data_IF_821270050677
#
_entry.id   IF_821270050677
#
_cell.length_a   1.000
_cell.length_b   1.000
_cell.length_c   1.000
_cell.angle_alpha   90.00
_cell.angle_beta   90.00
_cell.angle_gamma   90.00
#
_symmetry.space_group_name_H-M   'P 1'
#
loop_
_entity.id
_entity.type
_entity.pdbx_description
1 polymer ?
#
# COMPACT_ATOMS: atom_id res chain seq x y z
N UNK A 1 -47.52 -59.33 10.55
CA UNK A 1 -47.61 -57.65 10.50
C UNK A 1 -46.63 -56.81 10.90
N UNK A 2 -45.93 -56.38 9.89
CA UNK A 2 -45.12 -55.45 9.76
C UNK A 2 -45.50 -54.06 9.79
N UNK A 3 -45.27 -53.31 10.67
CA UNK A 3 -46.10 -51.90 10.98
C UNK A 3 -44.75 -50.96 10.17
N UNK A 4 -44.74 -50.11 9.40
CA UNK A 4 -44.37 -49.50 8.47
C UNK A 4 -44.54 -47.92 9.26
N UNK A 5 -43.53 -47.90 9.55
CA UNK A 5 -42.98 -46.41 10.32
C UNK A 5 -42.97 -45.67 9.20
N UNK A 6 -44.15 -44.56 9.04
CA UNK A 6 -43.82 -43.54 8.37
C UNK A 6 -42.75 -42.21 8.80
N UNK A 7 -41.63 -41.68 8.62
CA UNK A 7 -40.74 -40.99 8.74
C UNK A 7 -40.81 -39.36 8.48
N UNK A 8 -41.68 -38.37 8.97
CA UNK A 8 -41.84 -37.24 7.80
C UNK A 8 -40.78 -36.12 8.15
N UNK A 9 -40.15 -36.30 7.21
CA UNK A 9 -38.99 -35.28 7.24
C UNK A 9 -39.40 -33.83 7.30
N UNK A 10 -39.13 -33.19 8.65
CA UNK A 10 -39.56 -32.04 8.72
C UNK A 10 -38.40 -30.89 8.20
N UNK A 11 -39.02 -30.31 7.07
CA UNK A 11 -37.98 -29.49 6.07
C UNK A 11 -37.97 -28.08 7.25
N UNK A 12 -36.78 -27.64 7.15
CA UNK A 12 -36.39 -26.66 8.40
C UNK A 12 -36.03 -25.77 7.28
N UNK A 13 -36.88 -24.43 7.53
CA UNK A 13 -36.62 -23.51 6.39
C UNK A 13 -35.78 -22.03 7.44
N UNK A 14 -34.48 -22.37 6.94
CA UNK A 14 -33.96 -21.14 7.04
C UNK A 14 -34.45 -19.59 6.81
N UNK A 15 -34.96 -19.32 7.67
CA UNK A 15 -35.58 -17.56 7.41
C UNK A 15 -34.59 -16.90 8.10
N UNK A 16 -33.88 -16.02 7.36
CA UNK A 16 -32.57 -15.02 7.89
C UNK A 16 -33.76 -13.94 8.15
N UNK A 17 -33.44 -13.27 9.50
CA UNK A 17 -33.77 -12.07 10.31
C UNK A 17 -32.82 -11.02 10.20
N UNK A 18 -33.21 -10.09 10.60
CA UNK A 18 -31.94 -8.67 10.53
C UNK A 18 -32.45 -8.12 11.68
N UNK A 19 -31.64 -7.61 12.70
CA UNK A 19 -32.23 -7.07 13.64
C UNK A 19 -31.75 -5.44 13.70
N UNK A 20 -33.54 -4.74 13.58
CA UNK A 20 -33.08 -3.41 13.43
C UNK A 20 -34.36 -2.80 14.62
N UNK A 21 -33.51 -1.63 15.38
CA UNK A 21 -34.57 -1.04 16.26
C UNK A 21 -35.26 -1.92 17.39
N UNK A 22 -34.71 -2.48 17.95
CA UNK A 22 -34.96 -3.08 18.72
C UNK A 22 -36.02 -4.28 18.69
N UNK A 23 -36.10 -4.73 17.51
CA UNK A 23 -37.21 -5.82 17.02
C UNK A 23 -37.11 -6.87 15.85
N UNK A 24 -37.61 -8.05 15.69
CA UNK A 24 -36.87 -8.77 14.43
C UNK A 24 -37.95 -8.50 13.40
N UNK A 25 -37.18 -8.24 12.34
CA UNK A 25 -38.34 -7.94 11.08
C UNK A 25 -37.94 -8.97 10.19
N UNK A 26 -38.57 -10.24 9.59
CA UNK A 26 -38.73 -10.59 8.49
C UNK A 26 -38.64 -10.66 7.03
N UNK A 27 -37.27 -10.41 6.54
CA UNK A 27 -37.62 -10.17 4.76
C UNK A 27 -37.50 -11.19 4.17
N UNK A 28 -38.45 -11.33 3.07
CA UNK A 28 -38.37 -12.12 2.31
C UNK A 28 -37.49 -11.55 0.99
N UNK A 29 -36.92 -12.77 0.56
CA UNK A 29 -36.05 -12.36 -0.73
C UNK A 29 -36.60 -13.26 -1.80
N UNK A 30 -37.24 -12.24 -3.17
CA UNK A 30 -37.26 -12.20 -3.99
C UNK A 30 -35.90 -12.50 -5.30
N UNK A 31 -36.14 -14.14 -5.48
CA UNK A 31 -34.83 -14.38 -6.22
C UNK A 31 -35.28 -13.90 -8.11
N UNK A 32 -34.05 -13.31 -8.08
CA UNK A 32 -33.81 -12.82 -9.48
C UNK A 32 -32.50 -13.65 -10.05
N UNK A 33 -33.46 -14.77 -10.64
CA UNK A 33 -32.54 -15.14 -11.86
C UNK A 33 -31.86 -14.28 -12.91
N UNK A 34 -30.43 -13.88 -12.63
CA UNK A 34 -29.67 -13.94 -13.94
C UNK A 34 -29.35 -14.66 -14.89
N UNK A 35 -29.76 -14.45 -15.95
CA UNK A 35 -28.97 -15.41 -17.31
C UNK A 35 -27.57 -14.32 -17.74
N UNK A 36 -26.99 -14.99 -18.37
CA UNK A 36 -25.73 -13.98 -19.16
C UNK A 36 -25.61 -14.45 -20.54
N UNK A 37 -26.49 -13.15 -21.19
CA UNK A 37 -26.45 -12.72 -22.72
C UNK A 37 -24.86 -12.56 -23.12
N UNK A 38 -24.23 -13.81 -23.87
CA UNK A 38 -23.39 -13.13 -24.43
C UNK A 38 -23.65 -12.83 -26.01
N UNK A 39 -22.90 -11.63 -26.28
CA UNK A 39 -23.03 -11.24 -28.07
C UNK A 39 -23.82 -10.03 -28.47
N UNK A 40 -22.98 -8.97 -28.82
CA UNK A 40 -23.27 -8.44 -30.24
C UNK A 40 -22.39 -7.15 -30.35
N UNK A 41 -21.16 -7.72 -31.15
CA UNK A 41 -20.34 -7.28 -31.59
C UNK A 41 -21.31 -6.14 -32.74
N UNK A 42 -20.99 -4.31 -32.63
CA UNK A 42 -21.81 -3.41 -33.57
C UNK A 42 -20.68 -2.46 -33.52
N UNK A 43 -19.51 -2.21 -34.59
CA UNK A 43 -19.10 -1.19 -35.50
C UNK A 43 -19.72 0.08 -35.11
N UNK A 44 -18.67 1.01 -34.46
CA UNK A 44 -18.49 2.09 -34.59
C UNK A 44 -17.45 2.95 -35.87
N UNK A 45 -17.99 2.91 -37.41
CA UNK A 45 -17.30 4.00 -37.70
C UNK A 45 -16.70 5.52 -36.78
N UNK A 46 -15.82 5.72 -37.12
CA UNK A 46 -15.60 7.42 -36.75
C UNK A 46 -14.91 7.72 -37.46
N UNK A 47 -15.22 9.01 -38.17
CA UNK A 47 -15.30 10.10 -39.54
C UNK A 47 -14.09 10.96 -38.54
N UNK A 48 -13.14 10.89 -40.28
CA UNK A 48 -12.13 11.71 -39.74
C UNK A 48 -12.32 12.81 -39.57
N UNK A 49 -12.08 13.84 -38.75
CA UNK A 49 -12.06 15.28 -38.75
C UNK A 49 -10.33 16.31 -38.71
N UNK A 50 -10.12 15.97 -40.20
CA UNK A 50 -9.08 17.13 -40.34
C UNK A 50 -9.20 18.37 -39.86
N UNK A 51 -8.54 19.04 -38.72
CA UNK A 51 -8.26 20.35 -38.54
C UNK A 51 -7.54 20.67 -37.80
N UNK A 52 -5.90 20.69 -37.79
CA UNK A 52 -5.40 22.03 -37.15
C UNK A 52 -4.08 22.21 -37.82
N UNK A 53 -3.86 23.43 -38.38
CA UNK A 53 -2.86 23.78 -39.56
C UNK A 53 -1.26 24.13 -38.61
N UNK A 54 -0.06 23.75 -39.07
CA UNK A 54 0.80 23.72 -38.75
C UNK A 54 1.28 25.56 -38.26
N UNK A 55 1.13 25.85 -37.43
CA UNK A 55 2.53 27.24 -36.99
C UNK A 55 3.11 26.66 -35.89
N UNK A 56 4.54 26.58 -36.76
CA UNK A 56 5.84 26.48 -36.11
C UNK A 56 5.76 27.78 -34.98
N UNK A 57 5.94 28.02 -33.28
CA UNK A 57 6.49 29.09 -33.39
C UNK A 57 7.90 28.98 -33.31
N UNK A 58 8.71 29.99 -33.83
CA UNK A 58 9.63 30.27 -33.59
C UNK A 58 10.30 30.24 -32.53
N UNK A 59 10.98 29.99 -32.02
CA UNK A 59 11.84 30.30 -30.55
C UNK A 59 12.30 31.37 -30.83
N UNK A 60 12.05 32.40 -29.58
CA UNK A 60 12.08 33.96 -29.37
C UNK A 60 13.80 33.63 -28.60
N UNK A 61 15.05 33.65 -29.54
CA UNK A 61 16.94 33.71 -28.89
C UNK A 61 16.14 34.87 -28.10
N UNK A 62 15.96 34.27 -26.32
CA UNK A 62 16.62 34.88 -25.26
C UNK A 62 17.84 34.57 -25.07
N UNK A 63 18.98 36.18 -25.35
CA UNK A 63 20.39 36.46 -25.19
C UNK A 63 20.63 36.45 -23.83
N UNK A 64 20.54 35.43 -23.35
CA UNK A 64 21.58 34.74 -21.61
C UNK A 64 22.38 34.15 -21.66
N UNK A 65 23.39 34.24 -21.44
CA UNK A 65 24.18 33.03 -21.19
C UNK A 65 24.25 31.76 -20.35
N UNK A 66 23.39 31.18 -20.80
CA UNK A 66 23.51 30.13 -19.76
C UNK A 66 24.56 29.48 -19.77
N UNK A 67 25.67 29.36 -18.40
CA UNK A 67 26.46 28.87 -17.65
C UNK A 67 26.37 27.09 -18.41
N UNK A 68 26.55 26.79 -19.14
CA UNK A 68 26.44 25.06 -19.77
C UNK A 68 26.95 24.77 -18.58
N UNK A 69 27.02 24.22 -17.76
CA UNK A 69 26.99 22.94 -16.84
C UNK A 69 26.03 21.70 -16.39
N UNK A 70 25.25 21.09 -17.34
CA UNK A 70 24.63 20.20 -17.37
C UNK A 70 25.13 19.14 -16.92
N UNK A 71 26.00 18.44 -15.53
CA UNK A 71 26.45 17.17 -16.02
C UNK A 71 26.00 16.35 -14.82
N UNK A 72 25.41 17.25 -13.69
CA UNK A 72 24.95 16.03 -12.57
C UNK A 72 23.40 16.33 -12.39
N UNK A 73 22.33 15.34 -13.10
CA UNK A 73 21.02 15.64 -13.50
C UNK A 73 20.35 14.88 -11.98
N UNK A 74 19.24 16.08 -11.68
CA UNK A 74 18.31 15.84 -11.30
C UNK A 74 18.34 15.97 -9.14
N UNK A 75 19.51 16.39 -9.29
CA UNK A 75 20.25 16.67 -7.59
C UNK A 75 19.94 17.68 -7.03
N UNK A 76 18.91 18.57 -6.12
CA UNK A 76 19.03 19.69 -5.58
C UNK A 76 19.43 19.95 -4.01
N UNK A 77 20.05 20.98 -3.48
CA UNK A 77 20.60 21.07 -2.53
C UNK A 77 19.29 22.17 -1.71
N UNK A 78 19.12 20.99 -0.26
CA UNK A 78 18.31 21.90 0.83
C UNK A 78 19.12 23.29 1.47
N UNK A 79 18.65 24.37 1.41
CA UNK A 79 19.30 25.30 1.81
C UNK A 79 19.57 25.59 3.43
N UNK A 80 18.98 25.10 3.92
CA UNK A 80 18.47 24.66 5.59
C UNK A 80 19.97 23.77 6.00
N UNK A 81 19.68 22.17 5.59
CA UNK A 81 20.46 21.25 5.63
C UNK A 81 21.56 20.76 4.79
N UNK A 82 22.11 21.46 3.91
CA UNK A 82 22.72 21.27 2.74
C UNK A 82 22.84 19.89 2.17
N UNK A 83 21.99 19.63 2.43
CA UNK A 83 22.18 17.91 1.99
C UNK A 83 21.62 18.38 0.13
N UNK A 84 22.20 16.81 -0.56
CA UNK A 84 21.51 17.00 -1.50
C UNK A 84 20.76 16.03 -1.36
N UNK A 85 19.66 16.15 -2.59
CA UNK A 85 18.66 14.94 -2.55
C UNK A 85 17.74 15.21 -3.80
N UNK A 86 16.55 14.32 -4.39
CA UNK A 86 16.20 14.36 -5.41
C UNK A 86 15.24 15.64 -5.37
N UNK A 87 14.81 15.50 -6.24
CA UNK A 87 13.72 17.07 -6.72
C UNK A 87 12.80 17.03 -6.13
N UNK A 88 12.04 15.70 -6.05
CA UNK A 88 10.81 15.25 -5.43
C UNK A 88 10.74 15.32 -4.04
N UNK A 89 11.95 15.04 -3.32
CA UNK A 89 11.41 15.96 -1.89
C UNK A 89 12.16 17.08 -1.65
N UNK A 90 12.31 18.14 -2.24
CA UNK A 90 12.67 19.31 -2.34
C UNK A 90 11.24 20.48 -2.76
N UNK A 91 11.14 21.82 -1.88
CA UNK A 91 10.00 22.39 -2.53
C UNK A 91 10.77 23.99 -2.78
N UNK A 92 10.60 24.14 -3.79
CA UNK A 92 11.18 25.53 -4.00
C UNK A 92 10.40 26.41 -3.59
N UNK A 93 11.37 27.15 -2.61
CA UNK A 93 10.77 28.27 -2.20
C UNK A 93 10.58 29.93 -2.76
N UNK A 94 9.19 30.03 -3.02
CA UNK A 94 8.28 31.27 -4.29
C UNK A 94 8.34 32.94 -3.55
N UNK A 95 8.14 32.50 -2.17
CA UNK A 95 7.44 34.08 -1.51
C UNK A 95 8.61 34.55 -0.52
N UNK A 96 8.31 35.93 -0.24
CA UNK A 96 9.16 36.58 0.97
C UNK A 96 8.90 35.77 2.66
N UNK A 97 7.31 35.68 2.47
CA UNK A 97 6.81 34.89 3.70
C UNK A 97 7.54 33.38 3.56
N UNK A 98 7.28 33.11 3.01
CA UNK A 98 7.98 31.56 2.97
C UNK A 98 9.41 31.53 3.62
N UNK A 99 10.27 32.26 2.88
CA UNK A 99 11.44 32.61 3.14
C UNK A 99 12.00 33.62 4.65
N UNK A 100 11.22 34.35 4.63
CA UNK A 100 10.94 34.76 6.23
C UNK A 100 10.69 33.58 7.49
N UNK A 101 9.71 32.99 7.41
CA UNK A 101 9.09 31.90 7.98
C UNK A 101 10.80 30.78 8.32
N UNK A 102 11.49 30.59 7.03
CA UNK A 102 12.18 29.40 7.10
C UNK A 102 13.61 30.21 7.66
N UNK A 103 13.96 31.65 7.33
CA UNK A 103 15.27 32.31 7.80
C UNK A 103 15.01 32.17 9.19
N UNK A 104 13.67 32.91 10.09
CA UNK A 104 13.35 32.98 11.33
C UNK A 104 13.60 31.77 12.07
N UNK A 105 12.96 30.47 11.35
CA UNK A 105 12.93 29.62 12.10
C UNK A 105 14.50 28.49 12.56
N UNK A 106 14.93 28.43 11.27
CA UNK A 106 16.22 27.62 11.09
C UNK A 106 17.43 28.71 11.46
N UNK A 107 17.59 29.94 11.49
CA UNK A 107 18.46 31.03 11.69
C UNK A 107 19.76 30.85 9.79
N UNK A 108 18.91 30.98 8.62
CA UNK A 108 19.54 30.82 7.82
C UNK A 108 19.37 31.98 7.05
N UNK A 109 20.45 32.72 6.40
CA UNK A 109 20.55 33.51 5.22
C UNK A 109 19.37 33.25 3.79
N UNK A 110 18.59 33.39 3.76
CA UNK A 110 17.70 32.73 2.68
C UNK A 110 17.53 34.29 1.99
N UNK A 111 18.39 34.52 0.56
CA UNK A 111 17.97 35.59 -0.14
C UNK A 111 17.18 35.95 -1.47
N UNK A 112 15.71 36.67 -1.19
CA UNK A 112 14.87 36.73 -2.86
C UNK A 112 15.60 36.40 -4.22
N UNK A 113 16.93 36.88 -4.08
CA UNK A 113 17.64 37.45 -5.25
C UNK A 113 18.09 35.91 -5.79
N UNK A 114 18.44 35.63 -4.82
CA UNK A 114 19.01 34.28 -5.53
C UNK A 114 18.40 33.24 -6.36
N UNK A 115 18.68 33.27 -7.66
CA UNK A 115 17.59 32.21 -7.90
C UNK A 115 16.93 30.54 -7.66
N UNK A 116 17.65 29.96 -6.75
CA UNK A 116 17.04 28.75 -6.00
C UNK A 116 17.78 28.40 -4.80
N UNK A 117 16.24 29.21 -4.07
CA UNK A 117 16.13 28.47 -2.58
C UNK A 117 15.11 27.22 -2.63
N UNK A 118 16.19 26.25 -2.34
CA UNK A 118 15.18 25.15 -1.95
C UNK A 118 15.06 24.12 -0.59
N UNK A 119 13.80 24.05 -0.17
CA UNK A 119 14.04 23.37 1.37
C UNK A 119 13.41 22.32 0.89
N UNK A 120 13.66 20.95 1.92
CA UNK A 120 13.67 19.64 1.78
C UNK A 120 11.99 19.51 2.72
N UNK A 121 11.27 18.85 2.82
CA UNK A 121 9.64 18.86 2.66
C UNK A 121 10.13 18.42 4.18
N UNK A 122 11.16 17.66 4.82
CA UNK A 122 11.37 17.49 6.51
C UNK A 122 11.56 18.80 7.04
N UNK A 123 12.31 19.73 6.66
CA UNK A 123 11.49 20.86 7.38
C UNK A 123 10.34 21.86 7.10
N UNK A 124 9.87 21.83 6.39
CA UNK A 124 8.37 22.53 5.87
C UNK A 124 7.81 21.83 6.93
N UNK A 125 8.03 20.56 6.72
CA UNK A 125 7.29 19.38 8.32
C UNK A 125 7.21 19.53 9.17
N UNK A 126 8.40 20.26 10.03
CA UNK A 126 8.45 20.22 11.18
C UNK A 126 8.46 21.65 11.43
N UNK A 127 8.22 22.48 10.99
CA UNK A 127 7.95 24.17 11.06
C UNK A 127 6.27 24.32 11.26
N UNK A 128 5.48 22.78 10.45
CA UNK A 128 3.73 22.96 10.49
C UNK A 128 3.81 22.21 12.05
N UNK A 129 4.84 21.09 12.04
CA UNK A 129 4.49 20.73 13.56
C UNK A 129 4.96 21.39 14.49
N UNK A 130 5.78 21.80 14.46
CA UNK A 130 6.14 22.98 15.87
C UNK A 130 5.36 24.04 16.24
N UNK A 131 4.14 24.06 15.26
CA UNK A 131 3.21 25.39 15.19
C UNK A 131 1.78 25.23 15.77
N UNK A 132 1.54 23.84 14.88
CA UNK A 132 0.24 23.10 15.38
C UNK A 132 0.51 22.45 16.81
N UNK A 133 1.98 22.21 17.40
CA UNK A 133 1.80 21.43 18.59
C UNK A 133 2.01 23.07 19.96
N UNK A 134 1.81 23.97 19.17
CA UNK A 134 1.83 25.28 20.39
C UNK A 134 3.42 26.20 20.66
N UNK A 135 4.51 25.22 20.13
CA UNK A 135 5.59 25.87 20.07
C UNK A 135 5.61 27.41 19.40
N UNK A 136 6.08 28.26 20.20
CA UNK A 136 6.80 29.51 20.22
C UNK A 136 7.92 29.15 18.96
N UNK A 137 7.67 29.79 17.80
CA UNK A 137 8.63 29.95 16.77
C UNK A 137 10.13 30.91 17.69
N UNK A 138 10.76 30.92 17.20
CA UNK A 138 12.08 32.18 17.60
C UNK A 138 11.84 33.28 16.44
N UNK A 139 12.04 34.36 17.16
CA UNK A 139 12.10 35.43 16.45
C UNK A 139 10.76 36.17 16.07
N UNK A 140 9.38 35.70 16.49
CA UNK A 140 8.21 36.28 16.55
C UNK A 140 7.91 36.62 14.66
N UNK A 141 7.91 36.03 13.93
CA UNK A 141 7.47 36.47 12.69
C UNK A 141 5.38 36.88 12.66
N UNK A 142 5.21 37.77 12.07
CA UNK A 142 3.52 37.87 12.21
C UNK A 142 3.02 36.67 11.98
N UNK A 143 1.80 36.30 12.92
CA UNK A 143 0.86 35.40 13.42
C UNK A 143 0.25 35.39 11.76
N UNK A 144 0.25 36.45 10.67
CA UNK A 144 -0.46 36.57 9.62
C UNK A 144 0.69 35.69 8.87
N UNK A 145 2.01 36.01 9.03
CA UNK A 145 2.88 35.31 8.17
C UNK A 145 2.87 33.84 8.04
N UNK A 146 2.76 33.53 9.54
CA UNK A 146 3.00 31.59 9.82
C UNK A 146 1.87 30.89 9.23
N UNK A 147 0.94 31.82 9.57
CA UNK A 147 -0.23 31.26 9.49
C UNK A 147 -0.66 31.25 7.46
N UNK A 148 -0.23 31.99 7.29
CA UNK A 148 0.02 32.19 5.89
C UNK A 148 0.82 31.15 4.99
N UNK A 149 2.04 30.54 5.68
CA UNK A 149 2.52 29.63 5.37
C UNK A 149 2.47 28.67 5.65
N UNK A 150 2.00 28.24 6.96
CA UNK A 150 1.69 27.00 7.15
C UNK A 150 0.16 26.90 6.12
N UNK A 151 -0.81 27.36 6.55
CA UNK A 151 -2.12 27.43 4.81
C UNK A 151 -1.23 26.57 3.58
N UNK A 152 -0.59 27.67 3.33
CA UNK A 152 -0.02 26.94 1.36
C UNK A 152 0.56 25.78 1.72
N UNK A 153 1.27 25.76 3.33
CA UNK A 153 2.09 24.19 3.06
C UNK A 153 1.58 23.26 3.60
N UNK A 154 0.56 23.52 3.88
CA UNK A 154 -1.00 21.90 4.91
C UNK A 154 -0.69 20.92 3.69
N UNK A 155 -0.66 20.98 2.51
CA UNK A 155 -0.77 19.85 1.74
C UNK A 155 0.30 19.03 1.60
N UNK A 156 1.55 19.58 2.35
CA UNK A 156 2.49 18.45 2.56
C UNK A 156 2.44 17.87 3.96
N UNK A 157 1.66 18.20 4.57
CA UNK A 157 0.74 17.18 5.68
C UNK A 157 0.21 16.42 5.14
N UNK A 158 -0.58 16.37 4.06
CA UNK A 158 -1.49 15.49 3.63
C UNK A 158 -1.28 14.50 2.97
N UNK A 159 0.44 14.14 2.77
CA UNK A 159 1.27 13.11 2.47
C UNK A 159 2.07 12.83 4.09
N UNK A 160 1.38 11.57 4.59
CA UNK A 160 1.89 11.14 5.79
C UNK A 160 0.80 11.43 7.07
N UNK A 161 -0.77 11.31 7.36
CA UNK A 161 -1.54 10.58 8.26
C UNK A 161 -1.28 8.80 7.35
N UNK A 162 -0.40 8.13 7.58
CA UNK A 162 -0.56 6.89 7.30
C UNK A 162 -1.39 6.59 6.75
N UNK A 163 -1.84 6.28 5.35
CA UNK A 163 -3.34 5.46 4.90
C UNK A 163 -2.91 4.88 5.57
N UNK A 164 -3.32 4.49 6.65
CA UNK A 164 -3.76 3.04 7.67
C UNK A 164 -4.29 2.23 7.07
N UNK A 165 -3.45 1.35 6.61
CA UNK A 165 -4.21 -0.02 6.04
C UNK A 165 -4.74 -0.88 6.91
N UNK A 166 -5.38 -1.90 6.38
CA UNK A 166 -5.97 -3.17 7.25
C UNK A 166 -4.84 -4.07 6.72
N UNK A 167 -4.27 -5.22 7.81
CA UNK A 167 -3.75 -6.12 7.23
C UNK A 167 -5.11 -7.30 6.97
N UNK A 168 -4.95 -8.14 5.76
CA UNK A 168 -6.24 -8.97 5.11
C UNK A 168 -5.72 -10.58 6.46
N UNK A 169 -4.70 -10.44 7.06
CA UNK A 169 -4.75 -11.53 7.90
C UNK A 169 -5.04 -11.34 9.26
N UNK A 170 -4.60 -10.18 10.15
CA UNK A 170 -5.07 -10.16 11.46
C UNK A 170 -6.19 -8.73 11.50
N UNK A 171 -6.60 -8.15 10.51
CA UNK A 171 -7.72 -7.57 10.23
C UNK A 171 -7.58 -6.41 11.42
N UNK A 172 -6.12 -6.00 11.69
CA UNK A 172 -5.70 -4.76 12.29
C UNK A 172 -5.04 -3.56 11.72
N UNK A 173 -5.49 -2.28 12.27
CA UNK A 173 -5.24 -1.24 11.48
C UNK A 173 -3.62 -0.81 11.28
N UNK A 174 -3.02 -0.46 10.14
CA UNK A 174 -1.83 -0.63 10.47
C UNK A 174 -1.38 0.48 9.97
N UNK A 175 0.02 0.99 9.72
CA UNK A 175 0.68 2.09 9.21
C UNK A 175 0.88 1.37 8.14
N UNK A 176 0.94 2.28 6.35
CA UNK A 176 0.77 1.46 5.17
C UNK A 176 2.95 1.20 5.40
N UNK A 177 3.48 1.43 6.19
CA UNK A 177 4.98 1.24 5.99
C UNK A 177 5.09 -0.36 6.96
N UNK A 178 3.96 -0.48 7.45
CA UNK A 178 4.34 -1.96 8.11
C UNK A 178 3.78 -3.01 7.50
N UNK A 179 2.99 -2.64 6.81
CA UNK A 179 2.26 -3.52 5.33
C UNK A 179 2.75 -4.12 4.13
N UNK A 180 3.09 -4.33 3.56
CA UNK A 180 3.37 -5.13 2.51
C UNK A 180 2.21 -5.65 1.31
N UNK A 181 2.49 -5.59 -0.03
CA UNK A 181 1.31 -5.71 -0.55
C UNK A 181 1.89 -7.22 -1.47
N UNK A 182 0.86 -8.59 -1.22
CA UNK A 182 0.57 -9.68 -2.22
C UNK A 182 0.05 -9.94 -3.25
N UNK A 183 0.75 -9.74 -4.40
CA UNK A 183 -0.11 -9.84 -5.74
C UNK A 183 0.02 -11.59 -5.83
N UNK A 184 1.09 -12.24 -5.77
CA UNK A 184 1.53 -13.61 -6.18
C UNK A 184 0.42 -14.33 -5.33
N UNK A 185 -0.38 -15.49 -5.38
CA UNK A 185 -1.06 -16.50 -5.34
C UNK A 185 -0.08 -17.50 -4.27
N UNK A 186 0.60 -17.44 -4.44
CA UNK A 186 2.12 -18.27 -4.32
C UNK A 186 2.20 -18.05 -2.74
N UNK A 187 2.14 -16.54 -3.12
CA UNK A 187 2.76 -15.89 -1.45
C UNK A 187 1.88 -16.05 -0.34
N UNK A 188 0.55 -15.81 -0.91
CA UNK A 188 -0.58 -15.52 0.03
C UNK A 188 -0.68 -17.35 0.85
N UNK A 189 -0.37 -18.18 -0.35
CA UNK A 189 -0.30 -19.69 -0.05
C UNK A 189 1.01 -20.10 1.22
N UNK A 190 1.93 -19.32 1.05
CA UNK A 190 3.11 -19.26 2.14
C UNK A 190 2.93 -19.35 3.29
N UNK A 191 2.19 -17.95 3.30
CA UNK A 191 2.24 -16.85 4.18
C UNK A 191 1.45 -17.23 5.05
N UNK A 192 0.13 -17.90 4.19
CA UNK A 192 -1.46 -18.78 5.15
C UNK A 192 -0.84 -20.31 5.74
N UNK A 193 0.15 -20.85 5.20
CA UNK A 193 0.43 -22.23 5.67
C UNK A 193 1.62 -21.71 6.89
N UNK A 194 2.25 -20.88 7.38
CA UNK A 194 2.21 -20.50 8.23
C UNK A 194 1.84 -20.15 9.46
N UNK A 195 0.73 -18.83 9.08
CA UNK A 195 -0.45 -18.95 9.89
C UNK A 195 -1.42 -20.23 10.54
N UNK A 196 -1.37 -21.23 9.42
CA UNK A 196 -2.05 -22.40 10.12
C UNK A 196 -1.12 -23.63 10.95
N UNK A 197 0.11 -23.81 10.44
CA UNK A 197 1.19 -23.89 11.82
C UNK A 197 0.87 -23.44 13.06
N UNK A 198 0.93 -21.87 12.96
CA UNK A 198 0.70 -21.57 14.40
C UNK A 198 -0.78 -21.38 15.13
N UNK A 199 -1.97 -21.79 14.75
CA UNK A 199 -2.81 -22.45 15.08
C UNK A 199 -3.82 -21.27 14.92
N UNK A 200 -3.55 -20.14 14.14
CA UNK A 200 -3.81 -19.01 14.32
C UNK A 200 -5.23 -18.99 13.32
N UNK A 201 -5.10 -19.49 12.01
CA UNK A 201 -5.94 -19.46 11.00
C UNK A 201 -6.60 -21.16 11.10
N UNK A 202 -7.70 -21.31 10.45
CA UNK A 202 -7.86 -22.70 10.05
C UNK A 202 -7.84 -22.77 8.04
N UNK A 203 -8.02 -23.93 7.48
CA UNK A 203 -8.00 -24.03 6.28
C UNK A 203 -8.99 -23.04 5.30
N UNK A 204 -10.38 -23.34 5.84
CA UNK A 204 -11.23 -22.61 5.59
C UNK A 204 -10.91 -20.98 5.12
N UNK A 205 -10.30 -20.27 6.55
CA UNK A 205 -10.06 -19.22 6.31
C UNK A 205 -8.76 -19.19 4.99
N UNK A 206 -7.75 -19.54 5.31
CA UNK A 206 -6.35 -20.02 4.22
C UNK A 206 -7.25 -19.33 2.63
N UNK A 207 -8.32 -20.85 2.41
CA UNK A 207 -8.82 -20.64 1.07
C UNK A 207 -9.49 -19.34 0.78
N UNK A 208 -10.08 -18.57 1.61
CA UNK A 208 -10.74 -17.60 1.47
C UNK A 208 -10.02 -16.83 1.48
N UNK A 209 -8.56 -16.46 1.66
CA UNK A 209 -7.54 -15.36 1.53
C UNK A 209 -7.05 -15.50 0.34
N UNK A 210 -6.57 -16.79 -0.23
CA UNK A 210 -5.78 -17.29 -1.33
C UNK A 210 -6.05 -17.15 -2.59
N UNK A 211 -7.92 -17.18 -2.53
CA UNK A 211 -8.39 -16.38 -3.92
C UNK A 211 -8.63 -14.83 -4.57
N UNK A 212 -8.26 -14.70 -3.19
CA UNK A 212 -8.45 -13.02 -3.31
C UNK A 212 -7.31 -12.27 -4.09
N UNK A 213 -7.13 -11.64 -5.36
CA UNK A 213 -6.65 -11.21 -6.31
C UNK A 213 -5.40 -9.88 -5.60
N UNK A 214 -5.76 -9.78 -4.17
CA UNK A 214 -5.02 -8.55 -3.86
C UNK A 214 -4.97 -8.57 -2.35
N UNK A 215 -3.87 -9.09 -1.70
CA UNK A 215 -3.75 -9.27 -0.25
C UNK A 215 -2.58 -8.12 0.32
N UNK A 216 -2.62 -7.76 1.64
CA UNK A 216 -2.10 -7.14 2.43
C UNK A 216 -2.11 -7.23 3.04
N UNK A 217 -0.78 -7.97 3.88
CA UNK A 217 0.10 -8.56 5.89
C UNK A 217 0.78 -7.33 5.88
N UNK A 218 0.83 -7.66 7.28
CA UNK A 218 1.97 -7.24 8.10
C UNK A 218 3.07 -7.88 7.47
N UNK A 219 4.13 -7.08 7.69
CA UNK A 219 5.58 -7.26 7.94
C UNK A 219 5.75 -8.32 9.03
N UNK A 220 4.95 -8.40 9.82
CA UNK A 220 5.38 -9.35 11.03
C UNK A 220 4.82 -10.76 11.08
N UNK A 221 4.02 -10.85 10.31
CA UNK A 221 2.84 -11.77 9.73
C UNK A 221 3.78 -12.79 8.49
N UNK A 222 4.32 -12.07 7.62
CA UNK A 222 5.34 -12.80 6.22
C UNK A 222 6.26 -13.40 7.57
N UNK A 223 7.01 -12.16 8.72
CA UNK A 223 8.18 -12.93 9.12
C UNK A 223 7.72 -14.11 10.65
N UNK A 224 6.92 -13.84 10.94
CA UNK A 224 6.04 -15.61 11.62
C UNK A 224 6.01 -16.21 10.50
N UNK A 225 5.58 -16.40 9.67
CA UNK A 225 5.17 -17.55 8.93
C UNK A 225 6.46 -18.02 8.78
N UNK A 226 7.70 -17.63 7.65
CA UNK A 226 8.29 -17.93 7.90
C UNK A 226 9.09 -18.76 8.88
N UNK A 227 9.64 -17.54 9.92
CA UNK A 227 10.37 -18.74 11.07
C UNK A 227 9.26 -19.61 11.47
N UNK A 228 7.78 -19.76 11.25
CA UNK A 228 7.11 -21.36 11.47
C UNK A 228 6.95 -22.07 11.09
N UNK A 229 7.23 -21.85 9.56
CA UNK A 229 7.32 -23.07 8.62
C UNK A 229 8.91 -23.74 8.69
N UNK A 230 9.93 -22.69 9.09
CA UNK A 230 11.21 -23.19 9.35
C UNK A 230 11.38 -23.87 10.93
N UNK A 231 10.86 -23.48 11.50
CA UNK A 231 11.11 -24.30 13.05
C UNK A 231 10.07 -26.06 13.01
N UNK A 232 8.94 -25.90 12.18
CA UNK A 232 8.04 -27.18 11.49
C UNK A 232 9.32 -28.13 10.87
N UNK A 233 9.94 -27.78 9.83
CA UNK A 233 10.97 -28.45 8.88
C UNK A 233 12.22 -28.57 9.67
N UNK A 234 12.52 -28.06 11.03
CA UNK A 234 13.39 -28.05 11.94
C UNK A 234 14.71 -27.49 10.89
N UNK A 235 14.59 -26.46 10.09
CA UNK A 235 15.52 -26.02 9.17
C UNK A 235 15.80 -24.33 10.36
N UNK A 236 16.93 -23.68 9.96
CA UNK A 236 17.25 -22.51 10.57
C UNK A 236 17.55 -21.20 9.67
N UNK A 237 17.53 -21.82 8.28
CA UNK A 237 17.45 -21.14 7.25
C UNK A 237 17.31 -21.21 5.96
N UNK A 238 17.00 -20.50 5.50
CA UNK A 238 16.65 -20.94 3.96
C UNK A 238 17.69 -21.61 3.27
N UNK A 239 18.85 -21.99 3.62
CA UNK A 239 19.72 -22.64 2.88
C UNK A 239 19.88 -24.12 3.42
N UNK A 240 19.41 -24.17 4.29
CA UNK A 240 18.84 -25.87 4.91
C UNK A 240 17.76 -25.66 4.29
N UNK A 241 16.80 -24.74 3.88
CA UNK A 241 15.53 -25.12 3.60
C UNK A 241 15.40 -25.68 2.07
N UNK A 242 16.39 -25.12 1.74
CA UNK A 242 16.57 -25.56 0.02
C UNK A 242 17.69 -26.77 0.28
N UNK A 243 18.10 -27.54 1.35
CA UNK A 243 18.42 -28.47 0.86
C UNK A 243 17.74 -29.68 1.70
N UNK A 244 16.48 -29.27 1.91
CA UNK A 244 15.97 -30.03 3.04
C UNK A 244 15.03 -31.21 2.06
N UNK A 245 15.20 -32.56 2.82
CA UNK A 245 14.63 -34.08 1.98
C UNK A 245 12.97 -33.61 1.13
N UNK A 246 12.56 -33.81 0.07
CA UNK A 246 11.02 -33.99 -0.14
C UNK A 246 10.06 -34.46 0.75
N UNK A 247 10.87 -35.59 1.42
CA UNK A 247 9.71 -36.30 2.32
C UNK A 247 9.68 -35.78 3.66
N UNK A 248 10.64 -35.12 4.10
CA UNK A 248 10.66 -34.30 5.42
C UNK A 248 8.79 -32.89 5.33
N UNK A 249 9.16 -32.64 3.67
CA UNK A 249 7.84 -31.77 3.80
C UNK A 249 6.34 -32.26 3.50
N UNK A 250 6.36 -33.44 3.41
CA UNK A 250 5.14 -34.11 3.52
C UNK A 250 3.91 -33.62 3.95
N UNK A 251 4.13 -33.30 5.30
CA UNK A 251 2.81 -32.41 6.18
C UNK A 251 2.46 -31.25 5.37
N UNK A 252 3.58 -30.39 4.92
CA UNK A 252 3.16 -29.32 4.32
C UNK A 252 2.36 -29.25 3.23
N UNK A 253 3.40 -30.10 2.28
CA UNK A 253 2.51 -30.46 1.22
C UNK A 253 0.94 -31.27 1.36
N UNK A 254 0.65 -31.78 2.03
CA UNK A 254 -0.41 -32.11 2.63
C UNK A 254 -2.06 -30.82 2.81
N UNK A 255 -1.06 -30.19 3.99
CA UNK A 255 -1.55 -28.65 4.19
C UNK A 255 -2.16 -27.75 2.75
N UNK A 256 -1.02 -27.67 2.17
CA UNK A 256 -1.14 -26.71 0.59
C UNK A 256 -2.00 -27.87 -0.55
N UNK A 257 -2.20 -29.27 -0.03
CA UNK A 257 -3.05 -29.66 -1.09
C UNK A 257 -4.76 -29.42 -0.70
N UNK A 258 -4.71 -29.15 0.64
CA UNK A 258 -6.23 -29.06 1.36
C UNK A 258 -6.31 -28.01 1.20
N UNK A 259 -5.75 -26.78 0.81
CA UNK A 259 -6.29 -25.11 0.35
C UNK A 259 -6.21 -25.36 -1.21
N UNK A 260 -5.41 -25.75 -2.02
CA UNK A 260 -5.05 -26.03 -3.45
C UNK A 260 -4.77 -27.09 -3.63
N UNK A 261 -5.46 -27.73 -4.33
CA UNK A 261 -5.06 -29.11 -5.22
C UNK A 261 -3.81 -29.13 -6.49
N UNK A 262 -4.34 -27.89 -6.65
CA UNK A 262 -3.32 -27.80 -8.07
C UNK A 262 -2.13 -27.31 -7.69
N UNK A 263 -1.77 -26.84 -6.00
CA UNK A 263 -0.93 -26.24 -5.81
C UNK A 263 0.33 -27.28 -6.09
N UNK A 264 1.66 -27.18 -5.94
CA UNK A 264 2.84 -28.35 -6.22
C UNK A 264 3.97 -28.01 -4.83
N UNK A 265 4.98 -28.96 -4.65
CA UNK A 265 5.65 -28.72 -3.89
C UNK A 265 6.74 -27.71 -4.17
N UNK A 266 7.03 -28.02 -5.48
CA UNK A 266 7.96 -27.31 -6.21
C UNK A 266 7.67 -25.93 -6.35
N UNK A 267 5.96 -25.58 -6.71
CA UNK A 267 5.73 -23.86 -6.48
C UNK A 267 5.67 -23.43 -4.95
N UNK A 268 5.37 -24.13 -3.78
CA UNK A 268 5.53 -23.68 -2.57
C UNK A 268 7.12 -23.14 -2.37
N UNK A 269 7.83 -24.07 -2.83
CA UNK A 269 9.55 -23.78 -2.35
C UNK A 269 9.59 -22.91 -2.90
N UNK A 270 9.63 -22.42 -4.13
CA UNK A 270 9.85 -21.06 -5.59
C UNK A 270 9.10 -20.09 -4.67
N UNK A 271 8.35 -20.38 -4.00
CA UNK A 271 7.05 -18.69 -3.24
C UNK A 271 8.03 -18.16 -2.11
N UNK A 272 8.20 -19.56 -0.98
CA UNK A 272 8.87 -19.38 0.06
C UNK A 272 10.28 -18.67 -0.16
N UNK A 273 11.07 -18.97 -1.25
CA UNK A 273 12.38 -18.03 -1.46
C UNK A 273 12.28 -16.78 -1.67
N UNK A 274 10.77 -16.68 -2.71
CA UNK A 274 10.90 -15.31 -3.00
C UNK A 274 10.25 -14.65 -1.98
N UNK A 275 9.45 -14.91 -1.12
CA UNK A 275 8.33 -14.47 0.55
C UNK A 275 10.15 -13.90 1.17
N UNK A 276 10.89 -14.70 1.17
CA UNK A 276 12.28 -14.43 2.01
C UNK A 276 13.01 -13.64 1.26
N UNK A 277 13.29 -13.11 -0.31
CA UNK A 277 13.84 -12.73 -0.63
C UNK A 277 13.74 -11.02 -0.60
N UNK A 278 12.50 -10.86 -0.75
CA UNK A 278 11.57 -9.91 -0.36
C UNK A 278 11.64 -9.47 0.95
N UNK A 279 12.37 -9.96 2.21
CA UNK A 279 12.50 -9.13 3.35
C UNK A 279 13.46 -8.56 3.34
N UNK A 280 14.72 -8.67 2.55
CA UNK A 280 15.82 -8.40 2.37
C UNK A 280 15.83 -7.11 1.67
N UNK A 281 14.87 -6.69 1.45
CA UNK A 281 14.98 -5.97 0.25
C UNK A 281 14.28 -4.27 0.55
N UNK A 282 13.97 -4.21 2.31
CA UNK A 282 13.02 -3.17 2.61
C UNK A 282 14.11 -2.66 4.02
#
# INVERSE_FOLDING_TARGET
MNEAIVKDEVIEETCSFTFKNGEYVEVKKEDIEQKPEFLLEKEIKTESIDFFEDVKPKPKECDYPMEVVFKEANTFQCKICQKRMPRNSLKLIRSEEDVIVLTVVFNVILRMEAYLNYACYSHIRKIIHDIDDGVKLPGNPSDYVVRSFVRRNKYLMKGNHSRRGICNICHISKDRSELYQISSNGIRMVTMIGCILRGTHSVEQAKSYVTYNNGRACYSHQKESIDMIFEYLGVSNIQEFSQCPRHAMGGLVDIVQNIDSNFTAEQFILELHLLHIKKSTI
#
